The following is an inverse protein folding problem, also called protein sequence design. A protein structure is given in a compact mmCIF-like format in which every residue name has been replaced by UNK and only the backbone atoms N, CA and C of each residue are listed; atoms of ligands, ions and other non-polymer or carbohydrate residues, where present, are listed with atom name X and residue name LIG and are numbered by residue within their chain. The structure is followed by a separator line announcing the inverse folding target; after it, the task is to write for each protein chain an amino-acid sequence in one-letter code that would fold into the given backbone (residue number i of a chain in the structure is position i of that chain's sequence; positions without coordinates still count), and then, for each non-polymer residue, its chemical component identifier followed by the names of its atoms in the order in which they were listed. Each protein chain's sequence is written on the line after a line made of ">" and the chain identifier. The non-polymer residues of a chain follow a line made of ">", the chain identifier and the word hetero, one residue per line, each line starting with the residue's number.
data_IF_092089216736
#
_entry.id   IF_092089216736
#
_cell.length_a   1.000
_cell.length_b   1.000
_cell.length_c   1.000
_cell.angle_alpha   90.00
_cell.angle_beta   90.00
_cell.angle_gamma   90.00
#
_symmetry.space_group_name_H-M   'P 1'
#
loop_
_entity.id
_entity.type
_entity.pdbx_description
1 polymer ?
#
# COMPACT_ATOMS: atom_id res chain seq x y z
N UNK A 1 -26.71 -32.78 18.19
CA UNK A 1 -26.35 -32.54 17.33
C UNK A 1 -25.54 -31.12 17.36
N UNK A 2 -24.68 -31.03 18.44
CA UNK A 2 -23.60 -30.07 18.16
C UNK A 2 -22.01 -30.61 17.65
N UNK A 3 -22.04 -31.47 17.61
CA UNK A 3 -20.25 -31.92 17.31
C UNK A 3 -19.82 -31.21 15.81
N UNK A 4 -20.41 -30.59 15.12
CA UNK A 4 -19.76 -30.56 13.52
C UNK A 4 -19.04 -29.26 13.58
N UNK A 5 -19.88 -27.93 14.37
CA UNK A 5 -19.14 -26.74 14.56
C UNK A 5 -17.40 -26.88 15.28
N UNK A 6 -17.20 -27.35 15.88
CA UNK A 6 -16.19 -27.84 16.87
C UNK A 6 -15.12 -27.83 15.87
N UNK A 7 -15.36 -29.36 14.33
CA UNK A 7 -14.75 -29.44 13.68
C UNK A 7 -13.77 -28.92 12.55
N UNK A 8 -15.21 -27.94 11.97
CA UNK A 8 -15.05 -26.74 11.08
C UNK A 8 -14.23 -26.07 11.39
N UNK A 9 -14.08 -25.31 12.49
CA UNK A 9 -13.18 -24.16 13.34
C UNK A 9 -11.85 -24.91 13.21
N UNK A 10 -11.39 -25.95 13.47
CA UNK A 10 -10.16 -26.71 13.36
C UNK A 10 -9.75 -26.87 12.29
N UNK A 11 -10.48 -26.73 11.57
CA UNK A 11 -9.84 -27.33 9.61
C UNK A 11 -9.32 -25.88 8.86
N UNK A 12 -10.11 -24.79 9.57
CA UNK A 12 -9.90 -23.59 9.02
C UNK A 12 -8.74 -23.03 9.51
N UNK A 13 -8.49 -23.36 10.58
CA UNK A 13 -7.22 -23.00 11.73
C UNK A 13 -5.82 -23.57 10.61
N UNK A 14 -6.43 -24.34 9.75
CA UNK A 14 -4.85 -24.92 9.35
C UNK A 14 -4.52 -24.69 8.44
N UNK A 15 -5.04 -24.14 7.24
CA UNK A 15 -5.30 -23.48 6.07
C UNK A 15 -4.57 -21.68 6.15
N UNK A 16 -5.39 -21.20 7.66
CA UNK A 16 -4.82 -19.79 7.97
C UNK A 16 -3.51 -19.52 8.51
N UNK A 17 -2.46 -20.25 8.92
CA UNK A 17 -1.29 -20.45 8.88
C UNK A 17 -0.80 -19.03 8.12
N UNK A 18 -0.38 -18.21 9.05
CA UNK A 18 0.70 -16.65 8.61
C UNK A 18 -0.22 -15.99 8.08
N UNK A 19 -1.63 -15.95 8.37
CA UNK A 19 -2.68 -14.79 8.37
C UNK A 19 -2.32 -13.84 9.34
N UNK A 20 -1.70 -13.69 10.87
CA UNK A 20 -1.05 -13.14 11.81
C UNK A 20 -0.34 -12.21 10.35
N UNK A 21 0.80 -12.73 10.06
CA UNK A 21 1.58 -12.04 9.28
C UNK A 21 1.30 -11.51 8.25
N UNK A 22 0.46 -11.80 7.48
CA UNK A 22 -0.47 -11.07 6.56
C UNK A 22 -1.29 -9.69 7.22
N UNK A 23 -1.85 -9.72 8.07
CA UNK A 23 -2.12 -8.44 8.89
C UNK A 23 -1.03 -7.48 9.21
N UNK A 24 0.00 -7.87 9.68
CA UNK A 24 1.33 -7.11 9.81
C UNK A 24 1.97 -6.76 8.21
N UNK A 25 1.84 -7.38 7.44
CA UNK A 25 1.96 -7.06 6.44
C UNK A 25 0.88 -5.25 5.70
N UNK A 26 -0.32 -5.87 6.01
CA UNK A 26 -1.28 -4.29 5.45
C UNK A 26 -1.11 -3.36 6.60
N UNK A 27 -0.97 -3.85 7.59
CA UNK A 27 -0.96 -2.75 8.75
C UNK A 27 0.30 -1.52 8.84
N UNK A 28 1.37 -2.69 8.12
CA UNK A 28 2.57 -1.76 8.19
C UNK A 28 2.53 -0.84 7.00
N UNK A 29 1.18 -1.42 6.07
CA UNK A 29 1.21 -0.48 4.87
C UNK A 29 0.45 0.97 4.84
N UNK A 30 -1.04 0.46 5.44
CA UNK A 30 -1.61 1.37 6.27
C UNK A 30 -0.89 2.82 7.01
N UNK A 31 0.21 2.31 8.10
CA UNK A 31 1.05 3.23 8.83
C UNK A 31 1.76 4.09 7.47
N UNK A 32 2.20 3.54 6.98
CA UNK A 32 2.88 4.41 5.99
C UNK A 32 2.16 5.07 4.46
N UNK A 33 0.94 4.91 5.07
CA UNK A 33 0.14 5.26 3.86
C UNK A 33 0.05 7.15 3.78
N UNK A 34 0.18 7.72 4.29
CA UNK A 34 0.28 9.75 4.39
C UNK A 34 1.31 9.68 3.48
N UNK A 35 2.76 8.83 4.10
CA UNK A 35 3.73 9.10 2.99
C UNK A 35 3.67 9.04 1.46
N UNK A 36 2.98 7.86 1.20
CA UNK A 36 2.73 7.48 -0.37
C UNK A 36 2.10 8.56 -0.60
N UNK A 37 1.05 8.41 -0.20
CA UNK A 37 -0.34 9.04 -0.89
C UNK A 37 0.00 10.46 -1.47
N UNK A 38 0.75 11.35 -0.66
CA UNK A 38 1.09 12.98 -0.58
C UNK A 38 2.38 13.53 -0.17
N UNK A 39 2.94 12.43 -0.97
CA UNK A 39 4.89 12.79 -0.90
C UNK A 39 5.39 13.82 -0.63
N UNK A 40 4.71 14.63 -1.98
CA UNK A 40 4.41 15.92 -2.88
C UNK A 40 4.18 16.80 -1.78
N UNK A 41 3.40 16.66 -1.17
CA UNK A 41 2.78 17.68 -0.62
C UNK A 41 3.60 17.65 1.00
N UNK A 42 4.29 17.10 1.21
CA UNK A 42 4.93 17.02 2.46
C UNK A 42 6.70 17.95 1.91
N UNK A 43 7.14 18.13 1.12
CA UNK A 43 8.21 18.46 0.28
C UNK A 43 7.68 19.55 -0.82
N UNK A 44 7.39 20.86 -0.64
CA UNK A 44 6.92 21.98 -1.52
C UNK A 44 8.58 22.45 -2.03
N UNK A 45 9.53 22.06 -1.27
CA UNK A 45 10.67 23.42 -1.74
C UNK A 45 11.12 21.62 -2.74
N UNK A 46 10.82 20.64 -2.21
CA UNK A 46 11.81 19.35 -2.75
C UNK A 46 10.64 19.37 -3.71
N UNK A 47 9.37 19.54 -4.24
CA UNK A 47 8.81 19.92 -6.09
C UNK A 47 9.23 20.44 -6.55
N UNK A 48 9.61 21.79 -5.82
CA UNK A 48 10.33 23.16 -6.94
C UNK A 48 11.72 22.34 -7.55
N UNK A 49 12.71 21.51 -6.70
CA UNK A 49 13.57 20.95 -7.19
C UNK A 49 13.50 19.84 -8.15
N UNK A 50 12.64 19.46 -8.13
CA UNK A 50 12.27 17.65 -8.90
C UNK A 50 11.61 18.34 -10.13
N UNK A 51 10.83 19.56 -10.41
CA UNK A 51 10.43 19.79 -11.88
C UNK A 51 11.39 20.61 -12.73
N UNK A 52 12.83 21.28 -12.11
CA UNK A 52 13.82 21.86 -12.88
C UNK A 52 14.92 20.58 -12.79
N UNK A 53 14.66 19.15 -11.48
CA UNK A 53 15.91 18.52 -12.35
C UNK A 53 15.76 17.71 -13.39
N UNK A 54 16.57 17.87 -14.12
CA UNK A 54 16.80 16.74 -15.66
C UNK A 54 16.62 15.18 -15.44
N UNK A 55 15.36 14.49 -14.92
CA UNK A 55 15.15 13.36 -13.82
C UNK A 55 13.61 12.86 -15.17
N UNK A 56 13.91 12.30 -15.67
CA UNK A 56 12.76 11.20 -16.34
C UNK A 56 11.68 11.08 -14.45
N UNK A 57 10.40 11.74 -14.78
CA UNK A 57 9.28 11.41 -13.94
C UNK A 57 8.99 10.05 -13.84
N UNK A 58 9.33 9.36 -14.40
CA UNK A 58 9.49 7.51 -14.28
C UNK A 58 10.21 7.19 -13.38
N UNK A 59 11.37 7.72 -13.46
CA UNK A 59 12.52 7.37 -12.35
C UNK A 59 12.42 8.11 -11.20
N UNK A 60 11.30 9.00 -11.54
CA UNK A 60 10.76 9.61 -9.68
C UNK A 60 10.30 9.13 -9.25
N UNK A 61 9.12 8.53 -10.06
CA UNK A 61 7.92 7.69 -9.09
C UNK A 61 8.58 6.68 -8.83
N UNK A 62 9.36 5.34 -9.49
CA UNK A 62 9.99 4.31 -9.35
C UNK A 62 11.03 4.81 -7.72
N UNK A 63 11.37 5.69 -7.84
CA UNK A 63 12.55 6.15 -6.88
C UNK A 63 11.95 6.14 -5.12
N UNK A 64 10.46 7.10 -5.51
CA UNK A 64 9.36 7.29 -4.20
C UNK A 64 9.00 5.83 -3.57
N UNK A 65 8.63 5.31 -4.89
CA UNK A 65 7.67 3.75 -4.39
C UNK A 65 8.90 2.64 -4.22
N UNK A 66 10.16 2.45 -4.57
CA UNK A 66 11.00 1.82 -3.72
C UNK A 66 11.76 2.37 -2.67
N UNK A 67 11.84 3.64 -2.49
CA UNK A 67 12.02 3.76 -0.92
C UNK A 67 10.95 3.81 -0.02
N UNK A 68 9.84 3.79 -0.57
CA UNK A 68 8.30 3.24 0.58
C UNK A 68 8.20 1.81 0.19
N UNK A 69 8.27 1.40 -0.03
CA UNK A 69 8.68 -0.26 -0.33
C UNK A 69 10.10 -0.66 0.76
N UNK A 70 11.09 0.01 0.77
CA UNK A 70 12.09 -0.51 1.61
C UNK A 70 12.23 -0.21 3.29
N UNK A 71 11.21 0.97 3.22
CA UNK A 71 11.00 1.85 4.51
C UNK A 71 9.79 0.17 5.19
N UNK A 72 8.95 0.03 4.64
CA UNK A 72 7.51 -0.63 4.28
C UNK A 72 8.00 -2.61 4.59
N UNK A 73 8.91 -2.73 4.03
CA UNK A 73 9.98 -3.91 3.95
C UNK A 73 10.79 -4.08 5.66
N UNK A 74 11.15 -3.22 5.54
CA UNK A 74 12.10 -3.02 7.24
C UNK A 74 11.13 -3.34 8.58
N UNK A 75 10.02 -2.48 8.20
CA UNK A 75 8.89 -2.19 9.81
C UNK A 75 8.57 -3.55 9.40
N UNK A 76 7.65 -4.36 8.51
CA UNK A 76 7.13 -5.35 7.91
C UNK A 76 8.18 -6.91 8.96
N UNK A 77 9.28 -6.82 8.42
CA UNK A 77 10.43 -7.53 8.57
C UNK A 77 10.35 -7.64 10.22
N UNK A 78 10.60 -6.51 11.18
CA UNK A 78 10.44 -6.12 12.48
C UNK A 78 8.95 -6.81 13.05
N UNK A 79 8.25 -5.99 12.33
CA UNK A 79 6.49 -6.79 13.14
C UNK A 79 5.94 -8.57 12.97
N UNK A 80 6.81 -9.35 11.86
CA UNK A 80 6.64 -10.34 11.71
C UNK A 80 7.66 -10.83 13.00
N UNK A 81 9.06 -10.48 12.93
CA UNK A 81 9.71 -11.32 14.14
C UNK A 81 9.08 -10.80 15.42
N UNK A 82 8.84 -9.58 15.65
CA UNK A 82 8.42 -9.40 16.92
C UNK A 82 6.60 -10.36 17.37
N UNK A 83 5.68 -9.94 15.76
CA UNK A 83 4.91 -10.91 16.01
C UNK A 83 5.13 -12.38 16.80
N UNK A 84 6.54 -13.15 16.25
CA UNK A 84 6.53 -14.35 16.12
C UNK A 84 7.29 -15.02 17.48
N UNK A 85 8.25 -13.88 17.99
CA UNK A 85 8.52 -14.28 19.30
C UNK A 85 7.66 -13.89 20.18
N UNK A 86 6.14 -13.00 20.00
CA UNK A 86 4.81 -13.29 20.95
C UNK A 86 4.48 -14.92 21.44
N UNK A 87 4.11 -14.56 19.40
CA UNK A 87 2.99 -16.22 19.68
C UNK A 87 3.59 -17.06 19.33
N UNK A 88 5.10 -17.47 18.81
CA UNK A 88 5.78 -18.40 18.86
C UNK A 88 5.16 -19.45 17.13
N UNK A 89 4.65 -18.82 16.26
CA UNK A 89 4.16 -18.93 14.70
C UNK A 89 5.24 -18.92 14.15
N UNK A 90 6.32 -18.47 13.76
CA UNK A 90 7.57 -18.42 12.88
C UNK A 90 7.93 -19.12 12.15
N UNK A 91 6.97 -19.52 11.25
CA UNK A 91 7.28 -20.89 10.20
C UNK A 91 7.93 -20.27 8.86
N UNK A 92 8.87 -21.33 8.08
CA UNK A 92 9.17 -20.75 6.47
C UNK A 92 7.81 -20.57 5.73
N UNK A 93 6.65 -21.44 5.77
CA UNK A 93 5.86 -21.54 5.40
C UNK A 93 4.95 -20.07 5.38
N UNK A 94 5.30 -19.20 6.87
CA UNK A 94 4.60 -18.15 7.23
C UNK A 94 5.29 -17.12 6.64
N UNK A 95 6.76 -17.25 6.45
CA UNK A 95 7.37 -16.40 6.04
C UNK A 95 7.20 -15.87 4.16
N UNK A 96 7.07 -17.36 4.11
CA UNK A 96 6.72 -17.19 1.86
C UNK A 96 5.59 -16.39 1.80
N UNK A 97 4.43 -16.78 2.74
CA UNK A 97 2.74 -16.38 2.36
C UNK A 97 3.00 -14.64 2.84
N UNK A 98 3.87 -14.30 4.38
CA UNK A 98 3.95 -12.99 4.45
C UNK A 98 5.10 -12.12 2.94
N UNK A 99 5.94 -13.33 2.90
CA UNK A 99 7.14 -12.88 1.45
C UNK A 99 5.71 -11.80 0.25
N UNK A 100 5.02 -13.42 0.19
CA UNK A 100 3.94 -12.83 -1.44
C UNK A 100 2.68 -12.36 -1.08
N UNK A 101 2.32 -11.74 0.28
CA UNK A 101 1.29 -10.50 0.54
C UNK A 101 2.19 -9.39 0.33
N UNK A 102 3.69 -9.29 0.82
CA UNK A 102 3.54 -8.03 0.76
C UNK A 102 4.48 -7.80 -1.08
N UNK A 103 4.95 -8.60 -1.31
CA UNK A 103 5.02 -8.04 -2.78
C UNK A 103 3.80 -7.57 -3.39
N UNK A 104 2.79 -8.55 -3.57
CA UNK A 104 1.28 -7.90 -3.99
C UNK A 104 1.00 -6.57 -3.58
N UNK A 105 1.16 -6.29 -2.35
CA UNK A 105 0.52 -5.52 -1.30
C UNK A 105 1.54 -4.20 -1.88
N UNK A 106 2.89 -4.27 -2.14
CA UNK A 106 4.13 -3.21 -2.20
C UNK A 106 3.52 -2.68 -4.11
N UNK A 107 3.42 -3.67 -4.69
CA UNK A 107 3.03 -2.94 -5.93
C UNK A 107 1.89 -2.31 -6.04
N UNK A 108 0.96 -2.76 -5.87
CA UNK A 108 -0.89 -2.17 -5.51
C UNK A 108 -0.64 -0.65 -4.56
N UNK A 109 0.21 -1.02 -3.74
CA UNK A 109 0.25 0.30 -3.20
C UNK A 109 1.13 1.58 -3.77
N UNK A 110 2.17 0.94 -4.55
CA UNK A 110 2.76 1.58 -5.20
C UNK A 110 1.93 2.85 -6.31
N UNK A 111 0.93 1.89 -6.99
CA UNK A 111 -0.27 2.23 -8.15
C UNK A 111 -0.73 3.26 -7.53
N UNK A 112 -1.42 2.49 -6.26
CA UNK A 112 -2.89 3.41 -5.70
C UNK A 112 -2.05 4.73 -4.83
N UNK A 113 -0.64 4.60 -4.26
CA UNK A 113 0.05 5.61 -3.56
C UNK A 113 0.19 6.50 -4.64
N UNK A 114 0.61 6.42 -5.79
CA UNK A 114 0.97 7.29 -6.93
C UNK A 114 -0.48 7.89 -7.41
N UNK A 115 -1.19 6.59 -7.67
CA UNK A 115 -2.92 7.71 -8.38
C UNK A 115 -3.63 8.61 -7.32
N UNK A 116 -3.14 8.74 -5.90
CA UNK A 116 -3.99 9.40 -4.90
C UNK A 116 -2.88 10.77 -5.05
N UNK A 117 -1.37 10.65 -4.80
CA UNK A 117 -0.58 11.59 -4.60
C UNK A 117 -0.42 12.11 -5.76
N UNK A 118 -0.75 12.12 -7.23
CA UNK A 118 -1.19 13.02 -8.89
C UNK A 118 -2.73 13.86 -8.54
N UNK A 119 -3.73 13.09 -7.57
CA UNK A 119 -5.13 13.37 -8.07
C UNK A 119 -4.92 14.50 -6.66
N UNK A 120 -4.79 14.09 -5.51
CA UNK A 120 -5.12 15.11 -4.67
C UNK A 120 -3.78 15.90 -3.74
N UNK A 121 -2.88 16.20 -4.64
CA UNK A 121 -1.92 17.10 -4.15
C UNK A 121 -2.25 18.08 -3.31
N UNK A 122 -1.91 17.58 -1.92
CA UNK A 122 -1.92 18.74 -0.74
C UNK A 122 -0.96 18.97 0.04
N UNK A 123 -0.60 20.14 0.11
CA UNK A 123 0.06 21.23 1.18
C UNK A 123 0.34 20.74 2.82
N UNK A 124 1.01 20.04 3.62
CA UNK A 124 1.41 19.96 4.80
C UNK A 124 1.48 21.18 5.39
N UNK A 125 0.59 21.55 6.30
CA UNK A 125 0.79 22.77 7.46
C UNK A 125 1.01 21.84 8.63
N UNK A 126 2.55 21.44 9.07
CA UNK A 126 3.48 21.35 10.35
C UNK A 126 2.17 22.34 11.43
N UNK A 127 2.24 21.90 12.34
CA UNK A 127 1.36 22.61 13.65
C UNK A 127 -0.03 22.48 13.87
N UNK A 128 -0.97 22.96 12.20
CA UNK A 128 -2.37 22.68 12.07
C UNK A 128 -2.81 20.78 12.44
N UNK A 129 -3.99 21.11 12.69
CA UNK A 129 -4.56 19.32 12.68
C UNK A 129 -5.00 19.14 11.17
N UNK A 130 -4.05 18.14 10.66
CA UNK A 130 -4.12 17.73 9.68
C UNK A 130 -5.52 17.48 8.83
N UNK A 131 -6.33 18.15 8.28
CA UNK A 131 -7.71 17.75 8.18
C UNK A 131 -7.21 16.87 7.09
N UNK A 132 -7.42 15.55 7.13
CA UNK A 132 -6.99 14.55 6.52
C UNK A 132 -7.84 15.24 4.54
N UNK A 133 -7.96 15.17 4.00
CA UNK A 133 -8.39 14.86 3.11
C UNK A 133 -9.81 14.42 2.81
N UNK A 134 -10.99 14.61 2.65
CA UNK A 134 -11.79 14.01 3.45
C UNK A 134 -12.30 12.55 2.30
N UNK A 135 -11.81 12.87 1.06
CA UNK A 135 -11.81 12.00 -0.18
C UNK A 135 -10.47 11.25 0.02
N UNK A 136 -8.99 11.30 -0.13
CA UNK A 136 -8.11 10.41 -0.16
C UNK A 136 -8.07 9.54 1.36
N UNK A 137 -8.09 10.46 2.72
CA UNK A 137 -8.45 9.41 3.16
C UNK A 137 -9.02 7.91 3.47
N UNK A 138 -10.33 8.61 3.18
CA UNK A 138 -11.72 7.75 2.79
C UNK A 138 -11.16 6.07 1.91
N UNK A 139 -10.97 7.04 0.81
CA UNK A 139 -10.40 5.93 -0.16
C UNK A 139 -9.56 4.68 0.37
N UNK A 140 -8.46 5.14 1.14
CA UNK A 140 -7.78 3.98 1.65
C UNK A 140 -8.32 3.15 2.54
N UNK A 141 -9.38 3.02 3.17
CA UNK A 141 -10.11 2.08 4.09
C UNK A 141 -10.47 1.10 2.80
N UNK A 142 -11.19 1.35 1.45
CA UNK A 142 -11.46 0.16 0.70
C UNK A 142 -10.90 0.09 -0.03
N UNK A 143 -9.43 0.69 -0.07
CA UNK A 143 -7.92 -0.06 -0.79
C UNK A 143 -7.60 -1.40 0.26
N UNK A 144 -7.75 -1.05 1.43
CA UNK A 144 -6.60 -1.62 2.56
C UNK A 144 -7.58 -3.13 2.74
N UNK A 145 -9.09 -2.89 2.46
CA UNK A 145 -10.26 -3.84 2.37
C UNK A 145 -9.57 -4.72 1.48
N UNK A 146 -9.73 -4.15 0.28
CA UNK A 146 -9.49 -4.80 -1.27
C UNK A 146 -8.14 -5.62 -1.26
N UNK A 147 -7.05 -5.28 -0.56
CA UNK A 147 -6.08 -5.40 -0.12
C UNK A 147 -5.59 -6.89 0.80
N UNK A 148 -6.85 -7.29 1.20
CA UNK A 148 -7.11 -8.37 2.10
C UNK A 148 -7.69 -9.31 1.12
N UNK A 149 -8.41 -9.10 0.34
CA UNK A 149 -9.52 -9.97 -0.67
C UNK A 149 -8.23 -11.42 -1.26
N UNK A 150 -7.26 -11.26 -1.94
CA UNK A 150 -6.20 -12.32 -2.44
C UNK A 150 -5.99 -12.95 -1.08
N UNK A 151 -4.89 -12.49 -0.14
CA UNK A 151 -4.63 -13.35 0.88
C UNK A 151 -5.74 -14.63 1.33
N UNK A 152 -7.08 -13.43 1.59
CA UNK A 152 -8.51 -14.29 2.25
C UNK A 152 -8.83 -15.52 1.02
N UNK A 153 -8.97 -14.88 -0.57
CA UNK A 153 -9.42 -16.10 -0.93
C UNK A 153 -8.34 -16.88 -1.19
N UNK A 154 -7.40 -17.06 -0.82
CA UNK A 154 -5.87 -18.22 -0.80
C UNK A 154 -6.01 -18.88 0.00
N UNK A 155 -6.66 -18.40 1.03
CA UNK A 155 -6.49 -19.58 2.11
C UNK A 155 -7.80 -19.89 1.72
N UNK A 156 -9.32 -19.32 1.55
CA UNK A 156 -10.63 -19.90 1.07
C UNK A 156 -9.96 -20.82 0.33
N UNK A 157 -9.61 -20.72 -0.30
CA UNK A 157 -9.62 -21.83 -2.28
C UNK A 157 -8.74 -22.68 -1.45
N UNK A 158 -7.38 -22.63 -0.88
CA UNK A 158 -6.46 -24.31 -0.29
C UNK A 158 -8.02 -24.85 0.93
N UNK A 159 -8.40 -24.39 1.52
CA UNK A 159 -9.23 -25.13 2.07
C UNK A 159 -10.62 -25.81 1.56
N UNK A 160 -10.68 -25.55 0.55
CA UNK A 160 -11.87 -26.18 -0.52
C UNK A 160 -10.87 -27.39 -1.37
N UNK A 161 -9.78 -26.96 -1.44
CA UNK A 161 -8.75 -27.38 -2.50
C UNK A 161 -8.42 -29.05 -1.80
N UNK A 162 -8.67 -28.50 -0.34
CA UNK A 162 -7.76 -29.09 1.03
C UNK A 162 -5.68 -29.10 0.53
N UNK A 163 -5.54 -28.06 0.22
CA UNK A 163 -4.14 -28.05 -0.62
C UNK A 163 -2.98 -26.90 -0.16
N UNK A 164 -2.33 -27.21 0.01
CA UNK A 164 -1.27 -26.06 0.91
C UNK A 164 -0.46 -25.33 -0.96
N UNK A 165 -0.71 -25.93 -1.34
CA UNK A 165 0.18 -25.76 -2.94
C UNK A 165 -0.86 -24.74 -3.66
N UNK A 166 -2.33 -25.00 -3.42
CA UNK A 166 -3.29 -24.01 -3.91
C UNK A 166 -3.00 -22.65 -3.05
N UNK A 167 -2.85 -22.75 -2.31
CA UNK A 167 -2.67 -21.13 -1.09
C UNK A 167 -1.50 -20.33 -1.72
N UNK A 168 -0.79 -21.03 -1.92
CA UNK A 168 0.76 -20.49 -2.75
C UNK A 168 0.88 -19.59 -3.75
N UNK A 169 0.28 -20.60 -4.83
CA UNK A 169 0.24 -20.81 -6.18
C UNK A 169 -0.73 -19.59 -6.59
N UNK A 170 -2.28 -19.51 -6.05
CA UNK A 170 -2.99 -18.15 -6.35
C UNK A 170 -2.42 -17.05 -6.22
N UNK A 171 -1.58 -17.23 -4.64
CA UNK A 171 -1.25 -15.99 -4.10
C UNK A 171 0.18 -14.86 -4.86
N UNK A 172 0.60 -16.39 -5.35
CA UNK A 172 1.87 -15.44 -6.19
C UNK A 172 1.39 -15.30 -7.88
N UNK A 173 0.54 -15.79 -8.29
CA UNK A 173 -0.06 -15.61 -9.33
C UNK A 173 -0.78 -13.98 -9.09
N UNK A 174 -1.60 -13.49 -8.15
CA UNK A 174 -1.80 -11.96 -8.15
C UNK A 174 -0.49 -11.39 -7.49
N UNK A 175 0.73 -11.87 -6.72
CA UNK A 175 1.89 -11.19 -6.60
C UNK A 175 2.81 -10.48 -8.00
N UNK A 176 2.63 -11.53 -8.94
CA UNK A 176 2.75 -11.47 -10.33
C UNK A 176 2.40 -10.70 -10.99
N UNK A 177 0.69 -10.66 -11.19
CA UNK A 177 -0.07 -9.67 -11.65
C UNK A 177 0.18 -8.79 -11.44
N UNK A 178 0.10 -8.10 -10.05
CA UNK A 178 0.25 -7.20 -9.49
C UNK A 178 1.49 -6.20 -9.74
N UNK A 179 2.77 -6.90 -9.95
CA UNK A 179 4.02 -6.24 -10.39
C UNK A 179 3.58 -5.99 -11.98
N UNK A 180 3.25 -6.89 -12.72
CA UNK A 180 3.12 -6.54 -13.67
C UNK A 180 2.58 -5.45 -13.94
N UNK A 181 1.08 -5.33 -13.45
CA UNK A 181 0.18 -4.46 -13.96
C UNK A 181 0.97 -3.07 -13.23
N UNK A 182 1.95 -3.24 -11.97
CA UNK A 182 2.96 -2.11 -11.99
C UNK A 182 3.80 -1.22 -12.85
N UNK A 183 4.50 -2.54 -13.24
CA UNK A 183 5.22 -1.95 -14.37
C UNK A 183 4.43 -1.51 -15.64
N UNK A 184 3.65 -2.03 -16.11
CA UNK A 184 2.72 -1.55 -17.17
C UNK A 184 2.25 -0.06 -16.97
N UNK A 185 1.31 0.02 -15.77
CA UNK A 185 0.92 1.81 -15.73
C UNK A 185 1.81 2.32 -14.99
N UNK A 186 3.52 2.17 -14.63
CA UNK A 186 3.98 2.94 -14.01
C UNK A 186 4.56 4.31 -15.45
N UNK A 187 4.59 3.90 -16.70
CA UNK A 187 4.67 5.25 -17.68
C UNK A 187 3.56 5.46 -17.98
N UNK A 188 2.20 5.35 -18.37
CA UNK A 188 1.47 6.09 -17.80
C UNK A 188 1.22 7.24 -16.52
N UNK A 189 1.43 6.67 -15.68
CA UNK A 189 1.37 7.54 -14.50
C UNK A 189 2.61 8.52 -14.23
N UNK A 190 3.65 8.12 -14.83
CA UNK A 190 4.86 9.32 -15.35
C UNK A 190 4.59 10.41 -15.91
N UNK A 191 3.75 9.87 -17.07
CA UNK A 191 3.35 10.71 -18.52
C UNK A 191 1.96 11.91 -18.05
N UNK A 192 1.29 11.68 -16.65
CA UNK A 192 0.70 11.96 -16.11
C UNK A 192 1.00 12.99 -15.29
N UNK A 193 2.39 12.41 -14.21
CA UNK A 193 2.60 13.46 -13.68
C UNK A 193 3.63 14.60 -14.00
N UNK A 194 4.36 14.21 -15.46
CA UNK A 194 4.84 15.39 -16.02
C UNK A 194 3.48 16.19 -16.86
N UNK A 195 2.38 16.12 -17.25
CA UNK A 195 1.43 17.08 -17.43
C UNK A 195 0.83 17.72 -16.68
N UNK A 196 0.90 17.13 -15.39
CA UNK A 196 0.31 18.21 -14.13
C UNK A 196 1.71 18.49 -13.12
N UNK A 197 2.63 18.60 -13.43
CA UNK A 197 3.65 18.97 -12.88
C UNK A 197 3.54 20.04 -12.07
N UNK A 198 3.21 21.51 -12.89
CA UNK A 198 3.10 22.70 -12.88
C UNK A 198 1.25 22.77 -11.42
N UNK A 199 0.68 22.10 -11.54
CA UNK A 199 -0.82 22.01 -11.29
C UNK A 199 -0.20 21.77 -9.72
N UNK A 200 0.34 20.46 -9.07
CA UNK A 200 0.71 19.69 -8.52
C UNK A 200 1.96 21.18 -7.42
N UNK A 201 2.53 21.35 -8.60
CA UNK A 201 3.84 22.56 -7.73
C UNK A 201 2.79 23.91 -6.98
N UNK A 202 2.04 24.23 -7.99
CA UNK A 202 1.03 25.47 -7.66
C UNK A 202 0.10 25.22 -6.15
N UNK A 203 -0.19 23.94 -6.26
CA UNK A 203 -1.34 23.05 -5.06
C UNK A 203 -0.50 23.48 -4.09
N UNK A 204 0.90 23.03 -3.60
CA UNK A 204 1.78 22.44 -2.81
C UNK A 204 2.42 23.59 -2.39
N UNK A 205 2.80 24.76 -3.05
CA UNK A 205 2.94 26.19 -2.87
C UNK A 205 2.35 27.48 -2.46
N UNK A 206 1.11 26.70 -2.31
CA UNK A 206 -0.26 27.72 -2.10
C UNK A 206 -0.32 28.88 -2.90
N UNK A 207 0.15 28.93 -4.23
CA UNK A 207 -0.44 30.06 -4.66
C UNK A 207 -1.78 30.26 -5.36
N UNK A 208 -2.33 28.90 -5.09
CA UNK A 208 -3.65 28.43 -5.71
C UNK A 208 -4.54 28.38 -4.59
N UNK A 209 -4.40 28.61 -3.59
CA UNK A 209 -5.04 28.10 -2.42
C UNK A 209 -5.80 29.03 -1.52
N UNK A 210 -4.83 30.25 -1.71
CA UNK A 210 -5.11 31.82 -0.81
C UNK A 210 -6.33 32.56 -1.00
N UNK A 211 -7.34 31.94 -2.37
CA UNK A 211 -8.48 32.70 -3.09
C UNK A 211 -9.76 31.71 -2.40
N UNK A 212 -9.53 30.43 -2.11
CA UNK A 212 -10.60 29.79 -1.92
C UNK A 212 -11.32 29.76 -0.36
N UNK A 213 -10.01 29.92 0.45
CA UNK A 213 -9.79 30.41 2.21
C UNK A 213 -10.31 31.31 2.28
N UNK A 214 -10.91 32.70 0.99
CA UNK A 214 -11.40 33.81 1.45
C UNK A 214 -13.03 34.22 0.84
N UNK A 215 -13.70 33.16 0.42
CA UNK A 215 -14.37 33.26 -0.15
C UNK A 215 -15.87 32.30 1.22
N UNK A 216 -15.25 31.36 2.26
CA UNK A 216 -15.98 30.59 2.82
C UNK A 216 -15.71 31.55 4.50
N UNK A 217 -15.44 32.80 4.61
CA UNK A 217 -14.97 33.52 5.73
C UNK A 217 -16.76 34.25 5.89
#
# INVERSE_FOLDING_TARGET
>A
MSGGTRRTWGMISQYAEGAGAVFSVIYIFTLVSPLSTNLFGYDGAGMRALVLAPVSRRLLLAAKNTSVTFISLVLVTAGIFVGGLVFGDLTPATLLFAALAFVMAAALFALFGNWLSLRFPKRVRFGKRMNRSGVGGLLLVPFFLLLLVPPAVSVAAAHLAQSYAVKYVILAVFASLSVALYLLVLPAQARSLERRELEILEAVTGRGGDQDDQVMG
#
